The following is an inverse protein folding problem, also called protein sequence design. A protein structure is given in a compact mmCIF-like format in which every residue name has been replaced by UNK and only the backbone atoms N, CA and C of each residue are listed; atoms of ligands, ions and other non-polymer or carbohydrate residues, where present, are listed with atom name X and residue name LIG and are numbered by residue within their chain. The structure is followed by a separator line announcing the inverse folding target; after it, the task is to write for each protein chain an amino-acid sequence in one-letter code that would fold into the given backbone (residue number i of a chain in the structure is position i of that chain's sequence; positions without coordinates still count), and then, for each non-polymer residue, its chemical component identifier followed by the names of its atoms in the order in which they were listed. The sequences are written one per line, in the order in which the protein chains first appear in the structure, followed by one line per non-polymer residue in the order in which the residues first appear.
data_IF_004531250450
#
_entry.id   IF_004531250450
#
_cell.length_a   1.000
_cell.length_b   1.000
_cell.length_c   1.000
_cell.angle_alpha   90.00
_cell.angle_beta   90.00
_cell.angle_gamma   90.00
#
_symmetry.space_group_name_H-M   'P 1'
#
loop_
_entity.id
_entity.type
_entity.pdbx_description
1 polymer ?
#
# COMPACT_ATOMS: atom_id res chain seq x y z
N UNK A 1 -14.30 -16.47 21.46
CA UNK A 1 -14.94 -15.54 20.94
C UNK A 1 -14.43 -14.16 20.48
N UNK A 2 -13.42 -14.31 19.10
CA UNK A 2 -12.70 -12.65 18.55
C UNK A 2 -13.76 -11.76 19.15
N UNK A 3 -13.06 -10.58 19.87
CA UNK A 3 -13.68 -9.41 19.65
C UNK A 3 -14.52 -8.67 18.31
N UNK A 4 -15.32 -7.53 18.14
CA UNK A 4 -15.58 -7.02 17.25
C UNK A 4 -13.77 -5.83 16.64
N UNK A 5 -12.74 -5.82 17.46
CA UNK A 5 -11.41 -5.31 17.52
C UNK A 5 -10.56 -6.13 16.38
N UNK A 6 -10.47 -7.62 16.17
CA UNK A 6 -10.23 -8.48 15.52
C UNK A 6 -10.10 -8.60 14.27
N UNK A 7 -11.33 -7.74 13.78
CA UNK A 7 -11.90 -8.15 12.02
C UNK A 7 -11.21 -6.82 11.99
N UNK A 8 -11.02 -5.66 12.29
CA UNK A 8 -10.35 -4.29 12.51
C UNK A 8 -8.93 -4.12 12.23
N UNK A 9 -8.36 -5.04 13.33
CA UNK A 9 -7.15 -5.23 12.91
C UNK A 9 -5.91 -6.10 11.65
N UNK A 10 -7.20 -7.08 11.33
CA UNK A 10 -6.62 -8.24 10.10
C UNK A 10 -7.15 -7.39 8.79
N UNK A 11 -7.89 -6.12 8.60
CA UNK A 11 -8.42 -5.43 7.87
C UNK A 11 -7.04 -4.20 7.55
N UNK A 12 -6.76 -3.18 8.84
CA UNK A 12 -5.40 -2.79 8.93
C UNK A 12 -4.24 -3.63 8.52
N UNK A 13 -3.93 -4.86 8.54
CA UNK A 13 -2.84 -5.85 8.38
C UNK A 13 -2.66 -5.70 6.84
N UNK A 14 -4.02 -6.13 6.23
CA UNK A 14 -3.63 -6.22 4.82
C UNK A 14 -3.64 -4.74 4.43
N UNK A 15 -4.06 -3.62 5.12
CA UNK A 15 -3.93 -2.14 4.30
C UNK A 15 -1.72 -2.39 3.95
N UNK A 16 -1.29 -2.32 5.28
CA UNK A 16 -0.04 -2.11 5.47
C UNK A 16 1.03 -2.82 4.72
N UNK A 17 0.49 -4.23 4.25
CA UNK A 17 1.09 -4.81 3.64
C UNK A 17 0.73 -4.70 2.41
N UNK A 18 -0.32 -4.21 2.03
CA UNK A 18 -0.30 -3.37 0.14
C UNK A 18 0.60 -2.21 0.09
N UNK A 19 0.51 -1.43 0.94
CA UNK A 19 1.64 -0.23 0.78
C UNK A 19 3.10 -1.23 0.83
N UNK A 20 3.64 -1.90 1.65
CA UNK A 20 5.02 -2.53 1.71
C UNK A 20 5.17 -3.02 0.46
N UNK A 21 4.55 -4.03 0.46
CA UNK A 21 4.72 -5.34 -0.75
C UNK A 21 4.58 -4.52 -2.41
N UNK A 22 3.56 -4.10 -2.68
CA UNK A 22 3.77 -2.71 -4.07
C UNK A 22 5.38 -1.88 -3.86
N UNK A 23 5.28 -1.30 -2.70
CA UNK A 23 6.43 -0.52 -2.60
C UNK A 23 7.63 -1.37 -3.39
N UNK A 24 7.95 -2.28 -2.45
CA UNK A 24 8.85 -3.15 -2.49
C UNK A 24 9.17 -3.65 -3.89
N UNK A 25 7.86 -4.41 -4.60
CA UNK A 25 7.92 -5.13 -6.01
C UNK A 25 8.27 -3.87 -6.88
N UNK A 26 8.03 -2.52 -6.96
CA UNK A 26 8.55 -1.26 -7.62
C UNK A 26 9.80 -1.29 -7.46
N UNK A 27 10.70 -1.55 -6.65
CA UNK A 27 11.88 -1.56 -6.21
C UNK A 27 12.61 -0.38 -5.33
N UNK A 28 11.43 -0.40 -4.41
CA UNK A 28 11.44 0.72 -3.30
C UNK A 28 12.19 -0.07 -2.14
N UNK A 29 13.06 0.40 -0.84
CA UNK A 29 13.63 -0.25 0.14
C UNK A 29 12.76 0.04 1.26
N UNK A 30 11.75 -0.92 1.63
CA UNK A 30 11.22 -0.74 3.32
C UNK A 30 12.04 -1.16 4.05
N UNK A 31 12.22 -0.06 5.25
CA UNK A 31 12.72 -0.49 6.06
C UNK A 31 12.22 -1.13 7.12
N UNK A 32 10.67 -0.66 7.75
CA UNK A 32 9.90 -1.16 8.63
C UNK A 32 8.12 -0.81 8.04
N UNK A 33 7.50 -1.67 8.93
CA UNK A 33 5.77 -1.76 8.67
C UNK A 33 5.14 -2.03 9.96
N UNK A 34 4.62 -1.38 10.67
CA UNK A 34 3.85 -1.33 11.41
C UNK A 34 2.25 -1.19 11.78
N UNK A 35 1.52 -2.01 12.21
CA UNK A 35 0.40 -1.52 12.88
C UNK A 35 -0.24 -0.19 13.87
N UNK A 36 0.64 -0.15 14.57
CA UNK A 36 0.84 0.51 15.59
C UNK A 36 1.64 1.95 15.43
N UNK A 37 1.61 3.09 14.97
CA UNK A 37 2.07 4.14 14.60
C UNK A 37 2.52 5.28 16.65
N UNK A 38 3.97 5.06 16.31
CA UNK A 38 4.29 5.32 17.77
C UNK A 38 3.98 6.94 17.84
N UNK A 39 3.33 7.44 18.72
CA UNK A 39 2.64 8.92 18.13
C UNK A 39 4.22 9.96 18.66
N UNK A 40 5.06 9.56 18.79
CA UNK A 40 6.11 9.95 19.95
C UNK A 40 7.46 10.22 18.87
N UNK A 41 7.70 9.35 17.77
CA UNK A 41 8.10 9.16 16.67
C UNK A 41 9.06 10.26 15.82
N UNK A 42 8.86 11.23 15.94
CA UNK A 42 9.64 12.18 15.08
C UNK A 42 8.88 12.88 13.71
N UNK A 43 8.60 14.36 13.62
CA UNK A 43 8.40 14.41 12.03
C UNK A 43 8.05 14.13 10.98
N UNK A 44 6.66 13.46 11.19
CA UNK A 44 6.16 12.82 10.17
C UNK A 44 6.26 11.78 9.18
N UNK A 45 6.06 10.80 10.07
CA UNK A 45 6.33 9.17 8.91
C UNK A 45 4.71 9.01 8.33
N UNK A 46 4.68 9.69 6.74
CA UNK A 46 3.56 9.47 6.02
C UNK A 46 3.38 7.92 5.55
N UNK A 47 2.90 7.44 6.57
CA UNK A 47 2.16 5.99 6.65
C UNK A 47 2.56 5.04 7.89
N UNK A 48 2.25 4.15 7.93
CA UNK A 48 2.84 2.92 9.67
C UNK A 48 3.74 2.37 8.30
N UNK A 49 4.12 2.29 7.67
CA UNK A 49 5.40 1.96 6.45
C UNK A 49 6.32 3.37 6.25
N UNK A 50 7.72 2.46 7.20
CA UNK A 50 8.99 3.34 6.70
C UNK A 50 9.45 3.19 4.77
N UNK A 51 9.09 3.83 3.84
CA UNK A 51 9.40 3.38 2.71
C UNK A 51 10.61 4.19 1.73
N UNK A 52 11.75 3.63 1.45
CA UNK A 52 12.65 4.92 0.56
C UNK A 52 13.10 4.27 -0.67
N UNK A 53 12.60 5.87 -1.52
CA UNK A 53 12.53 5.20 -3.07
C UNK A 53 13.91 5.61 -3.69
N UNK A 54 14.58 4.56 -4.56
CA UNK A 54 15.63 5.18 -4.59
C UNK A 54 15.27 6.21 -5.76
N UNK A 55 16.04 7.60 -5.96
CA UNK A 55 15.70 8.20 -7.27
C UNK A 55 16.95 7.88 -8.63
N UNK A 56 17.91 7.20 -8.27
CA UNK A 56 18.94 7.10 -9.24
C UNK A 56 18.53 6.24 -10.16
N UNK A 57 18.00 7.05 -11.24
CA UNK A 57 17.76 6.31 -12.99
C UNK A 57 16.23 6.18 -12.91
N UNK A 58 15.26 7.27 -11.97
CA UNK A 58 13.78 7.50 -12.46
C UNK A 58 14.18 8.64 -12.31
N UNK A 59 13.36 9.15 -13.35
CA UNK A 59 12.54 10.48 -13.36
C UNK A 59 11.62 10.57 -12.31
N UNK A 60 11.32 12.24 -11.90
CA UNK A 60 10.23 12.45 -10.94
C UNK A 60 8.78 12.43 -11.09
N UNK A 61 8.56 11.61 -12.79
CA UNK A 61 7.07 11.17 -13.24
C UNK A 61 7.12 9.82 -12.95
N UNK A 62 8.15 8.89 -12.80
CA UNK A 62 8.55 7.82 -12.90
C UNK A 62 8.39 7.33 -11.42
N UNK A 63 8.85 8.24 -10.51
CA UNK A 63 8.52 8.01 -9.11
C UNK A 63 7.82 8.09 -8.37
N UNK A 64 6.80 9.61 -8.84
CA UNK A 64 5.67 9.82 -8.19
C UNK A 64 4.67 9.27 -9.45
N UNK A 65 4.69 8.16 -10.22
CA UNK A 65 3.89 7.07 -10.32
C UNK A 65 3.89 5.94 -9.36
N UNK A 66 5.00 5.36 -9.54
CA UNK A 66 5.29 4.40 -8.37
C UNK A 66 4.67 4.82 -6.90
N UNK A 67 4.88 5.76 -5.71
CA UNK A 67 4.51 6.32 -5.08
C UNK A 67 3.25 6.41 -5.05
N UNK A 68 2.54 6.28 -6.02
CA UNK A 68 0.94 6.51 -6.26
C UNK A 68 0.46 5.03 -6.19
N UNK A 69 0.92 3.84 -7.10
CA UNK A 69 0.61 2.79 -7.03
C UNK A 69 0.66 2.26 -5.69
N UNK A 70 2.08 2.70 -4.31
CA UNK A 70 2.28 2.19 -3.76
C UNK A 70 1.22 2.77 -2.69
N UNK A 71 1.25 3.97 -2.46
CA UNK A 71 0.01 4.39 -1.44
C UNK A 71 -1.22 4.14 -1.71
N UNK A 72 -2.02 3.57 -3.03
CA UNK A 72 -3.13 3.12 -3.58
C UNK A 72 -3.26 1.61 -3.45
N UNK A 73 -1.91 1.32 -3.10
CA UNK A 73 -2.31 -0.23 -3.02
C UNK A 73 -2.75 -0.61 -1.15
N UNK A 74 -2.24 -0.26 -0.10
CA UNK A 74 -2.95 -0.36 1.08
C UNK A 74 -4.42 -0.52 1.07
N UNK A 75 -5.28 0.74 0.67
CA UNK A 75 -6.78 1.00 0.68
C UNK A 75 -7.20 -0.40 -0.21
N UNK A 76 -6.43 -0.87 -1.60
CA UNK A 76 -7.46 -1.43 -2.59
C UNK A 76 -7.13 -3.01 -1.78
N UNK A 77 -5.93 -3.63 -1.13
CA UNK A 77 -5.89 -5.05 -0.49
C UNK A 77 -6.76 -4.88 0.68
N UNK A 78 -6.92 -3.73 1.56
CA UNK A 78 -7.92 -3.70 2.38
C UNK A 78 -9.11 -4.15 1.84
N UNK A 79 -10.01 -3.23 0.85
CA UNK A 79 -11.34 -3.97 0.43
C UNK A 79 -10.86 -5.53 -0.03
N UNK A 80 -10.37 -5.66 -0.83
CA UNK A 80 -10.30 -7.35 -1.41
C UNK A 80 -10.45 -8.35 -0.29
N UNK A 81 -9.73 -8.16 0.86
CA UNK A 81 -9.48 -9.04 2.21
C UNK A 81 -11.36 -8.31 2.73
N UNK A 82 -11.60 -7.35 2.82
CA UNK A 82 -12.72 -7.49 3.40
C UNK A 82 -14.13 -7.82 2.05
N UNK A 83 -13.63 -8.14 1.00
CA UNK A 83 -14.62 -8.58 0.14
C UNK A 83 -15.47 -7.30 -0.66
N UNK A 84 -15.61 -6.46 -0.05
CA UNK A 84 -16.35 -5.05 -0.29
C UNK A 84 -15.83 -4.51 -1.41
N UNK A 85 -16.87 -3.95 -2.68
CA UNK A 85 -16.55 -3.25 -3.52
C UNK A 85 -17.10 -2.02 -3.18
N UNK A 86 -15.83 -0.90 -2.56
CA UNK A 86 -16.20 0.61 -2.85
C UNK A 86 -15.64 1.61 -4.03
N UNK A 87 -17.03 1.77 -4.20
CA UNK A 87 -16.98 2.46 -5.63
C UNK A 87 -16.08 3.81 -5.11
N UNK A 88 -15.21 4.81 -6.03
CA UNK A 88 -14.19 5.72 -5.56
C UNK A 88 -14.87 6.72 -4.75
N UNK A 89 -16.27 7.00 -5.34
CA UNK A 89 -16.65 8.67 -5.07
C UNK A 89 -17.38 8.58 -3.87
N UNK A 90 -17.23 6.97 -2.52
CA UNK A 90 -17.26 6.74 -1.26
C UNK A 90 -16.40 6.88 -0.78
N UNK A 91 -15.15 7.23 -1.16
CA UNK A 91 -13.65 7.03 -0.50
C UNK A 91 -13.90 8.43 0.18
N UNK A 92 -13.34 8.42 1.61
CA UNK A 92 -13.54 9.96 2.14
C UNK A 92 -12.28 10.50 1.42
N UNK A 93 -12.24 11.78 1.15
CA UNK A 93 -11.28 11.87 0.54
C UNK A 93 -10.41 13.11 1.73
N UNK A 94 -10.52 12.73 3.58
CA UNK A 94 -10.03 12.92 4.33
C UNK A 94 -9.16 11.70 4.87
N UNK A 95 -9.38 10.60 4.12
CA UNK A 95 -8.47 9.54 4.41
C UNK A 95 -6.88 9.50 3.94
N UNK A 96 -5.89 9.55 4.45
CA UNK A 96 -4.67 10.68 4.63
C UNK A 96 -3.97 9.71 2.85
N UNK A 97 -4.27 8.42 2.36
CA UNK A 97 -3.74 7.73 1.66
C UNK A 97 -4.40 8.41 0.46
N UNK A 98 -5.88 8.73 0.08
CA UNK A 98 -6.47 9.62 -1.09
C UNK A 98 -5.99 10.67 -0.97
N UNK A 99 -5.72 11.20 -0.42
CA UNK A 99 -5.14 12.58 -0.28
C UNK A 99 -3.62 12.57 -1.42
N UNK A 100 -2.61 12.26 -0.39
CA UNK A 100 -1.68 12.01 -0.96
C UNK A 100 -1.51 11.56 -2.26
N UNK A 101 -2.49 10.39 -2.75
CA UNK A 101 -2.40 9.65 -4.21
C UNK A 101 -3.37 10.88 -5.14
N UNK A 102 -4.17 11.95 -4.59
CA UNK A 102 -4.81 12.93 -5.27
C UNK A 102 -3.48 13.94 -5.44
N UNK A 103 -2.20 14.41 -4.66
CA UNK A 103 -1.04 15.11 -4.66
C UNK A 103 -0.79 14.08 -5.57
N UNK A 104 -0.37 13.13 -5.68
CA UNK A 104 0.70 12.57 -6.61
C UNK A 104 0.03 12.22 -8.12
N UNK A 105 -1.13 12.55 -7.82
CA UNK A 105 -1.93 12.38 -9.45
C UNK A 105 -1.83 13.39 -9.89
N UNK A 106 -2.09 15.00 -9.28
CA UNK A 106 -1.55 16.38 -9.54
C UNK A 106 -0.49 16.55 -10.56
N UNK A 107 0.61 15.87 -9.74
CA UNK A 107 2.08 16.25 -10.27
C UNK A 107 2.22 15.14 -11.49
N UNK A 108 1.11 13.88 -11.63
CA UNK A 108 1.61 13.48 -13.41
C UNK A 108 0.80 14.02 -14.28
N UNK A 109 -0.67 14.58 -13.97
CA UNK A 109 -1.51 15.02 -15.25
C UNK A 109 -2.32 16.41 -14.83
N UNK A 110 -2.74 17.24 -16.27
CA UNK A 110 -2.58 18.69 -15.93
C UNK A 110 -3.89 18.71 -15.62
N UNK A 111 -5.22 17.99 -15.26
CA UNK A 111 -6.52 17.91 -15.02
C UNK A 111 -7.27 17.54 -14.13
N UNK A 112 -8.46 17.92 -13.19
CA UNK A 112 -9.12 17.31 -12.09
C UNK A 112 -9.18 15.97 -12.82
N UNK A 113 -10.08 16.51 -13.97
CA UNK A 113 -10.55 14.43 -14.58
C UNK A 113 -9.68 13.69 -15.22
N UNK A 114 -8.45 14.10 -15.51
CA UNK A 114 -7.20 13.34 -15.21
C UNK A 114 -6.74 12.76 -14.08
N UNK A 115 -6.64 13.38 -13.40
CA UNK A 115 -6.36 12.72 -11.65
C UNK A 115 -7.38 11.55 -11.84
N UNK A 116 -8.64 11.72 -11.63
CA UNK A 116 -9.38 11.00 -10.49
C UNK A 116 -9.77 10.11 -12.12
N UNK A 117 -9.39 9.93 -13.57
CA UNK A 117 -9.21 8.44 -13.98
C UNK A 117 -7.90 8.12 -13.90
N UNK A 118 -7.05 8.83 -13.57
CA UNK A 118 -5.59 8.15 -13.34
C UNK A 118 -5.52 7.55 -12.12
N UNK A 119 -6.79 8.10 -10.82
CA UNK A 119 -6.85 7.06 -9.68
C UNK A 119 -7.21 5.90 -10.17
N UNK A 120 -8.94 5.82 -10.64
CA UNK A 120 -9.45 4.68 -11.03
C UNK A 120 -8.69 3.56 -11.73
N UNK A 121 -7.86 4.18 -12.66
CA UNK A 121 -6.94 3.23 -13.55
C UNK A 121 -5.97 2.87 -12.61
N UNK A 122 -5.36 3.29 -12.14
CA UNK A 122 -4.45 2.56 -11.16
C UNK A 122 -5.22 1.39 -9.76
N UNK A 123 -6.19 1.86 -9.42
CA UNK A 123 -7.17 0.99 -8.72
C UNK A 123 -7.33 -0.51 -9.39
N UNK A 124 -7.75 0.06 -10.44
CA UNK A 124 -8.22 -0.97 -11.51
C UNK A 124 -6.78 -2.14 -11.59
N UNK A 125 -5.82 -1.59 -11.89
CA UNK A 125 -4.39 -2.24 -12.14
C UNK A 125 -4.47 -2.91 -10.93
N UNK A 126 -4.09 -2.13 -9.45
CA UNK A 126 -4.04 -3.05 -8.01
C UNK A 126 -4.62 -3.85 -8.42
N UNK A 127 -6.34 -4.24 -8.48
CA UNK A 127 -7.04 -5.42 -8.62
C UNK A 127 -6.33 -6.30 -9.01
N UNK A 128 -6.38 -6.21 -10.18
CA UNK A 128 -6.32 -7.14 -11.43
C UNK A 128 -4.42 -7.50 -11.21
N UNK A 129 -3.55 -7.27 -10.04
CA UNK A 129 -2.66 -7.52 -9.98
C UNK A 129 -2.67 -8.65 -8.53
N UNK A 130 -3.47 -8.05 -7.53
CA UNK A 130 -3.90 -8.67 -6.84
C UNK A 130 -4.61 -9.99 -7.08
N UNK A 131 -5.68 -9.93 -7.80
CA UNK A 131 -6.09 -11.22 -8.52
C UNK A 131 -4.88 -12.06 -8.87
N UNK A 132 -3.27 -11.80 -8.84
CA UNK A 132 -2.78 -13.26 -9.15
C UNK A 132 -2.43 -14.00 -8.23
N UNK A 133 -2.62 -14.88 -8.14
CA UNK A 133 -2.51 -15.89 -6.44
C UNK A 133 -1.10 -15.46 -5.86
N UNK A 134 -0.13 -15.72 -6.72
CA UNK A 134 1.40 -15.63 -6.20
C UNK A 134 1.83 -14.31 -5.56
N UNK A 135 1.02 -12.92 -6.16
CA UNK A 135 1.43 -11.89 -5.42
C UNK A 135 0.35 -11.37 -4.37
N UNK A 136 -0.67 -12.35 -4.28
CA UNK A 136 -1.91 -12.04 -3.48
C UNK A 136 -1.55 -13.01 -2.18
N UNK A 137 -0.77 -14.24 -2.40
CA UNK A 137 -0.13 -15.08 -1.05
C UNK A 137 1.30 -13.70 -0.94
N UNK A 138 1.99 -12.89 -1.51
CA UNK A 138 3.01 -12.41 -0.81
C UNK A 138 2.37 -10.97 0.44
N UNK A 139 1.13 -10.51 -0.23
CA UNK A 139 -0.19 -10.04 0.92
C UNK A 139 -0.11 -10.57 2.27
N UNK A 140 -1.23 -11.57 1.79
CA UNK A 140 -1.07 -12.43 2.91
C UNK A 140 -0.31 -13.09 3.75
N UNK A 141 0.59 -13.29 3.20
CA UNK A 141 2.06 -13.59 4.20
C UNK A 141 2.52 -12.54 5.14
N UNK A 142 2.55 -10.97 4.51
CA UNK A 142 3.59 -10.01 5.04
C UNK A 142 1.78 -9.80 5.86
N UNK A 143 0.87 -9.59 5.81
CA UNK A 143 -0.36 -9.41 6.81
C UNK A 143 -0.12 -10.32 7.83
N UNK A 144 -0.14 -11.42 7.73
CA UNK A 144 -0.03 -12.74 8.60
C UNK A 144 1.11 -12.35 9.76
N UNK A 145 2.23 -11.78 9.36
CA UNK A 145 3.35 -11.44 9.47
C UNK A 145 3.08 -10.24 10.65
N UNK A 146 2.27 -9.61 10.21
CA UNK A 146 1.87 -7.72 11.06
C UNK A 146 0.98 -7.70 11.81
N UNK A 147 0.39 -9.00 12.12
CA UNK A 147 -0.73 -9.39 12.77
C UNK A 147 -0.13 -10.29 13.90
N UNK A 148 0.56 -10.99 13.62
CA UNK A 148 1.93 -11.85 14.75
C UNK A 148 2.50 -10.67 15.28
N UNK A 149 2.99 -9.98 14.79
CA UNK A 149 4.92 -9.19 15.76
C UNK A 149 4.15 -7.75 15.69
N UNK A 150 3.07 -7.12 14.87
CA UNK A 150 2.52 -5.87 14.86
C UNK A 150 3.68 -5.05 14.40
N UNK A 151 5.22 -5.15 13.85
CA UNK A 151 5.66 -4.59 13.59
C UNK A 151 6.63 -5.83 12.60
N UNK A 152 7.01 -5.59 11.20
CA UNK A 152 8.07 -6.23 10.76
C UNK A 152 8.87 -5.46 10.00
N UNK A 153 10.71 -6.06 9.96
CA UNK A 153 11.70 -5.76 9.53
C UNK A 153 11.31 -5.85 7.49
N UNK A 154 11.59 -4.80 6.92
CA UNK A 154 11.07 -4.99 5.29
C UNK A 154 12.18 -5.79 4.57
N UNK A 155 13.12 -6.55 5.64
CA UNK A 155 13.77 -7.93 5.19
C UNK A 155 12.76 -8.81 5.26
N UNK A 156 12.04 -9.20 5.87
CA UNK A 156 10.77 -9.89 5.97
C UNK A 156 9.57 -9.82 4.67
N UNK A 157 9.53 -8.56 4.15
CA UNK A 157 8.62 -7.85 3.07
C UNK A 157 9.15 -8.65 1.71
N UNK A 158 10.77 -8.81 1.94
CA UNK A 158 11.67 -8.88 0.73
C UNK A 158 11.66 -10.57 0.60
N UNK A 159 12.15 -10.85 1.62
CA UNK A 159 11.70 -12.40 1.68
C UNK A 159 10.69 -13.00 1.43
N UNK A 160 9.20 -13.03 1.79
CA UNK A 160 8.46 -12.96 0.64
C UNK A 160 7.81 -12.30 -0.19
N UNK A 161 8.50 -11.48 -1.38
CA UNK A 161 8.56 -11.31 -2.75
C UNK A 161 9.43 -12.16 -2.99
N UNK A 162 10.51 -12.60 -2.53
CA UNK A 162 11.04 -13.67 -2.88
C UNK A 162 10.68 -14.95 -3.26
N UNK A 163 10.16 -15.30 -1.86
CA UNK A 163 9.56 -16.54 -2.44
C UNK A 163 8.41 -16.82 -3.17
N UNK A 164 7.39 -16.14 -3.26
CA UNK A 164 6.35 -16.01 -4.02
C UNK A 164 6.54 -15.56 -5.54
N UNK A 165 7.55 -14.74 -5.82
CA UNK A 165 7.63 -13.83 -6.78
C UNK A 165 8.99 -13.98 -7.39
N UNK A 166 9.86 -14.49 -6.82
CA UNK A 166 11.12 -14.70 -7.24
C UNK A 166 10.88 -16.57 -8.05
N UNK A 167 11.71 -16.55 -9.51
CA UNK A 167 12.22 -17.47 -9.88
C UNK A 167 12.19 -19.04 -9.50
#
# INVERSE_FOLDING_TARGET
MAGPDADGMTSLAYHEAGHAVVAAWLGAEVLFVTLEPDPDDGPRRDGDAAIRWHHRGSTPQELALRELMAVLAGPVCEMIHEGVERPLDRWSPWAADWQLAVELADRLVPSPGRIERLIETTVWQLRALAERQAFWQVIAEVADLLEAHQSIEGESVHESLGRWLGD
#
